data_IF_672225690722
#
_entry.id   IF_672225690722
#
_cell.length_a   1.000
_cell.length_b   1.000
_cell.length_c   1.000
_cell.angle_alpha   90.00
_cell.angle_beta   90.00
_cell.angle_gamma   90.00
#
_symmetry.space_group_name_H-M   'P 1'
#
loop_
_entity.id
_entity.type
_entity.pdbx_description
1 polymer ?
#
# COMPACT_ATOMS: atom_id res chain seq x y z
N UNK A 1 -22.21 5.28 7.70
CA UNK A 1 -20.26 4.86 8.77
C UNK A 1 -19.21 5.18 7.69
N UNK A 2 -18.33 5.95 8.37
CA UNK A 2 -17.44 6.03 7.75
C UNK A 2 -16.42 5.01 7.18
N UNK A 3 -15.49 4.76 6.31
CA UNK A 3 -14.61 3.67 6.33
C UNK A 3 -13.35 4.59 6.10
N UNK A 4 -12.49 3.65 6.54
CA UNK A 4 -10.84 4.28 6.64
C UNK A 4 -10.36 4.39 5.13
N UNK A 5 -9.68 5.07 4.49
CA UNK A 5 -9.00 5.54 3.13
C UNK A 5 -7.64 5.40 3.83
N UNK A 6 -6.70 4.84 2.89
CA UNK A 6 -5.11 5.02 2.93
C UNK A 6 -4.59 5.75 1.95
N UNK A 7 -3.57 6.52 1.45
CA UNK A 7 -3.47 7.02 0.09
C UNK A 7 -2.02 7.01 0.33
N UNK A 8 -0.86 5.18 0.07
CA UNK A 8 0.73 5.64 -0.06
C UNK A 8 0.84 6.15 -1.15
N UNK A 9 2.24 7.00 -1.09
CA UNK A 9 2.67 7.52 -2.44
C UNK A 9 4.33 6.88 -1.98
N UNK A 10 4.63 6.17 -3.04
CA UNK A 10 6.17 6.02 -2.97
C UNK A 10 6.97 6.25 -4.08
N UNK A 11 8.54 6.93 -3.81
CA UNK A 11 9.32 7.37 -4.36
C UNK A 11 10.21 6.25 -4.36
N UNK A 12 10.21 5.71 -5.97
CA UNK A 12 11.46 4.27 -6.00
C UNK A 12 12.83 4.67 -7.12
N UNK A 13 13.29 4.21 -6.46
CA UNK A 13 14.42 4.29 -7.29
C UNK A 13 14.40 3.23 -8.80
N UNK A 14 14.79 3.66 -9.56
CA UNK A 14 14.81 3.48 -11.21
C UNK A 14 14.82 1.51 -11.22
N UNK A 15 16.09 1.25 -10.59
CA UNK A 15 16.48 0.29 -10.52
C UNK A 15 15.61 -0.96 -10.20
N UNK A 16 15.08 -0.18 -9.31
CA UNK A 16 13.67 -1.62 -8.36
C UNK A 16 12.55 -1.30 -8.66
N UNK A 17 11.86 -0.27 -9.63
CA UNK A 17 10.75 0.31 -9.82
C UNK A 17 10.29 -1.31 -10.18
N UNK A 18 10.10 -1.82 -11.28
CA UNK A 18 9.93 -3.09 -11.75
C UNK A 18 9.71 -4.46 -10.84
N UNK A 19 10.83 -4.41 -9.81
CA UNK A 19 10.99 -5.10 -8.58
C UNK A 19 9.58 -4.89 -7.84
N UNK A 20 9.42 -3.54 -7.39
CA UNK A 20 8.23 -2.75 -6.14
C UNK A 20 7.53 -3.42 -6.34
N UNK A 21 6.60 -3.13 -7.97
CA UNK A 21 5.47 -2.83 -8.44
C UNK A 21 5.25 -4.16 -8.50
N UNK A 22 5.92 -5.41 -9.04
CA UNK A 22 5.46 -6.89 -8.67
C UNK A 22 5.37 -7.33 -7.15
N UNK A 23 6.41 -6.86 -6.53
CA UNK A 23 6.01 -7.23 -4.95
C UNK A 23 4.56 -6.39 -4.36
N UNK A 24 4.29 -5.29 -4.74
CA UNK A 24 3.63 -4.60 -4.70
C UNK A 24 1.80 -5.10 -5.19
N UNK A 25 1.78 -6.05 -6.37
CA UNK A 25 0.99 -6.50 -6.79
C UNK A 25 0.72 -7.57 -6.18
N UNK A 26 1.52 -8.66 -5.62
CA UNK A 26 1.33 -9.73 -4.39
C UNK A 26 0.81 -9.36 -2.88
N UNK A 27 1.51 -8.37 -2.52
CA UNK A 27 1.22 -7.34 -1.58
C UNK A 27 -0.43 -7.36 -1.41
N UNK A 28 -1.27 -6.38 -2.79
CA UNK A 28 -2.19 -6.19 -2.66
C UNK A 28 -3.41 -7.61 -2.94
N UNK A 29 -2.73 -8.33 -3.90
CA UNK A 29 -3.47 -9.57 -3.24
C UNK A 29 -3.97 -10.17 -2.01
N UNK A 30 -2.75 -10.59 -1.56
CA UNK A 30 -2.92 -11.09 -0.29
C UNK A 30 -3.88 -10.26 0.67
N UNK A 31 -3.69 -8.84 0.81
CA UNK A 31 -4.63 -7.66 1.53
C UNK A 31 -5.96 -7.87 1.26
N UNK A 32 -6.28 -8.17 -0.21
CA UNK A 32 -7.93 -7.89 -0.82
C UNK A 32 -8.31 -9.17 0.01
N UNK A 33 -7.25 -10.44 0.46
CA UNK A 33 -8.27 -11.52 1.08
C UNK A 33 -8.50 -11.20 2.66
N UNK A 34 -7.75 -10.56 3.24
CA UNK A 34 -7.92 -9.91 4.87
C UNK A 34 -9.00 -9.54 5.26
N UNK A 35 -9.66 -10.06 6.24
CA UNK A 35 -11.06 -9.15 6.59
C UNK A 35 -10.90 -8.16 6.85
N UNK A 36 -12.60 -7.44 6.38
CA UNK A 36 -12.54 -5.91 6.23
C UNK A 36 -11.55 -4.66 5.50
N UNK A 37 -10.64 -5.82 4.28
CA UNK A 37 -10.10 -4.97 3.23
C UNK A 37 -11.30 -4.68 2.12
N UNK A 38 -11.54 -3.56 2.03
CA UNK A 38 -12.72 -3.27 0.76
C UNK A 38 -12.18 -3.13 -0.34
N UNK A 39 -10.86 -2.05 -0.45
CA UNK A 39 -9.84 -1.93 -1.64
C UNK A 39 -8.69 -2.19 -0.99
N UNK A 40 -7.59 -2.47 -2.40
CA UNK A 40 -6.26 -2.33 -2.01
C UNK A 40 -6.31 -2.59 -3.87
N UNK A 41 -5.51 -1.13 -4.20
CA UNK A 41 -4.83 -0.99 -5.10
C UNK A 41 -3.57 -0.70 -5.79
N UNK A 42 -2.93 -1.06 -6.55
CA UNK A 42 -1.46 -0.15 -6.70
C UNK A 42 -1.91 0.67 -8.07
N UNK A 43 -1.60 1.63 -8.23
CA UNK A 43 -1.36 3.13 -8.91
C UNK A 43 -0.83 3.30 -9.61
N UNK A 44 -0.05 3.25 -11.07
CA UNK A 44 1.10 3.89 -11.72
C UNK A 44 0.29 5.07 -12.77
N UNK A 45 1.44 6.32 -11.84
CA UNK A 45 1.22 7.59 -12.29
C UNK A 45 1.60 7.54 -13.86
N UNK A 46 1.02 7.71 -14.74
CA UNK A 46 0.76 7.68 -16.41
C UNK A 46 2.30 9.00 -16.19
N UNK A 47 2.68 9.67 -15.96
CA UNK A 47 3.38 10.98 -15.94
C UNK A 47 4.76 10.94 -15.60
N UNK A 48 4.55 10.14 -14.24
CA UNK A 48 5.60 9.75 -13.49
C UNK A 48 5.78 8.58 -12.83
N UNK A 49 7.23 8.26 -13.37
CA UNK A 49 8.02 6.70 -13.44
C UNK A 49 8.60 6.58 -12.40
N UNK A 50 8.68 8.14 -11.63
CA UNK A 50 9.23 7.73 -10.04
C UNK A 50 8.35 7.28 -9.46
N UNK A 51 7.28 7.24 -9.13
CA UNK A 51 6.31 6.99 -8.01
C UNK A 51 4.97 5.61 -8.52
N UNK A 52 5.08 5.28 -7.62
CA UNK A 52 3.68 3.88 -7.08
C UNK A 52 3.29 4.63 -5.65
N UNK A 53 2.02 4.47 -6.25
CA UNK A 53 0.54 4.50 -4.91
C UNK A 53 0.08 3.79 -4.91
N UNK A 54 -0.56 3.60 -3.28
CA UNK A 54 -1.68 2.36 -3.06
C UNK A 54 -2.54 3.29 -2.62
N UNK A 55 -3.98 2.39 -2.99
CA UNK A 55 -5.17 2.96 -2.09
C UNK A 55 -5.83 1.86 -1.75
N UNK A 56 -6.06 2.01 -0.45
CA UNK A 56 -6.47 0.85 0.51
C UNK A 56 -7.75 1.42 1.11
N UNK A 57 -9.03 0.74 1.06
CA UNK A 57 -9.81 1.07 2.06
C UNK A 57 -10.41 -0.60 3.03
N UNK A 58 -10.67 0.15 4.75
CA UNK A 58 -10.72 -0.53 4.84
C UNK A 58 -12.00 -0.07 6.07
N UNK A 59 -12.82 -1.38 6.13
CA UNK A 59 -14.18 -1.03 6.97
C UNK A 59 -13.95 -0.63 8.29
N UNK A 60 -13.17 -1.03 9.34
CA UNK A 60 -12.78 0.08 10.16
C UNK A 60 -11.39 -0.21 11.00
N UNK A 61 -11.29 0.89 12.19
CA UNK A 61 -10.15 0.51 12.64
C UNK A 61 -9.49 -0.81 13.13
N UNK A 62 -10.44 -2.00 13.48
CA UNK A 62 -9.87 -3.03 14.08
C UNK A 62 -9.30 -3.27 12.84
N UNK A 63 -10.24 -3.65 11.91
CA UNK A 63 -9.33 -4.34 10.51
C UNK A 63 -7.89 -3.97 10.01
N UNK A 64 -8.24 -2.62 10.01
CA UNK A 64 -6.51 -1.68 9.19
C UNK A 64 -5.80 -2.13 10.24
N UNK A 65 -5.74 -2.32 12.31
CA UNK A 65 -5.05 -2.89 12.62
C UNK A 65 -4.46 -3.94 12.51
N UNK A 66 -5.40 -5.20 12.41
CA UNK A 66 -5.17 -6.19 11.63
C UNK A 66 -3.92 -5.88 11.23
N UNK A 67 -4.07 -5.89 9.85
CA UNK A 67 -3.51 -5.36 8.75
C UNK A 67 -2.08 -5.08 8.93
N UNK A 68 -2.00 -3.52 9.94
CA UNK A 68 -0.71 -3.28 9.94
C UNK A 68 -0.03 -3.74 11.12
N UNK A 69 -0.47 -4.57 12.21
CA UNK A 69 0.37 -5.42 12.58
C UNK A 69 0.98 -6.65 12.58
N UNK A 70 0.52 -6.86 11.71
CA UNK A 70 0.33 -8.25 10.62
C UNK A 70 2.34 -8.57 10.37
N UNK A 71 2.37 -9.79 10.26
CA UNK A 71 4.41 -10.01 9.85
C UNK A 71 3.65 -10.07 8.16
N UNK A 72 2.86 -10.20 7.75
CA UNK A 72 3.27 -10.05 6.23
C UNK A 72 3.46 -8.39 5.58
N UNK A 73 3.09 -6.90 6.40
CA UNK A 73 3.10 -5.85 5.91
C UNK A 73 4.55 -5.81 6.62
N UNK A 74 4.90 -6.59 7.53
CA UNK A 74 6.39 -6.63 8.72
C UNK A 74 7.58 -6.71 6.98
N UNK A 75 7.07 -7.99 6.68
CA UNK A 75 7.99 -8.89 5.94
C UNK A 75 7.83 -7.59 4.66
N UNK A 76 7.38 -7.45 4.17
CA UNK A 76 7.05 -6.79 2.88
C UNK A 76 8.16 -5.41 2.73
N UNK A 77 7.56 -4.61 3.98
CA UNK A 77 8.53 -3.27 4.50
C UNK A 77 9.94 -3.45 4.52
N UNK A 78 10.06 -4.48 4.84
CA UNK A 78 12.02 -5.12 5.05
C UNK A 78 12.68 -5.06 3.82
N UNK A 79 11.63 -5.59 3.04
CA UNK A 79 12.11 -6.46 1.42
C UNK A 79 12.58 -4.91 0.81
N UNK A 80 11.22 -4.02 0.82
CA UNK A 80 11.27 -2.73 -0.24
C UNK A 80 12.14 -1.63 0.08
N UNK A 81 11.93 -1.16 1.42
CA UNK A 81 12.32 -0.12 2.41
C UNK A 81 13.81 0.21 1.56
N UNK A 82 15.04 -0.82 1.11
CA UNK A 82 16.39 -0.08 0.53
C UNK A 82 15.79 0.60 -0.75
N UNK A 83 14.48 0.38 -1.49
CA UNK A 83 14.61 0.80 -2.81
C UNK A 83 13.36 1.98 -2.86
N UNK A 84 13.47 2.55 -1.31
CA UNK A 84 12.92 3.61 -1.69
C UNK A 84 13.46 4.79 -1.82
N UNK A 85 13.37 6.08 -2.38
CA UNK A 85 14.10 7.36 -1.84
C UNK A 85 12.74 8.43 -1.47
N UNK A 86 11.84 7.99 -1.35
CA UNK A 86 10.39 8.82 -0.34
C UNK A 86 9.06 8.06 -0.13
N UNK A 87 8.66 7.91 1.24
CA UNK A 87 7.32 7.57 0.85
C UNK A 87 6.55 8.84 2.12
N UNK A 88 5.35 8.87 1.37
CA UNK A 88 4.24 9.51 2.29
C UNK A 88 2.80 8.71 2.37
N UNK A 89 2.51 8.50 3.46
CA UNK A 89 0.77 7.87 3.65
C UNK A 89 0.20 9.26 4.41
N UNK A 90 -0.81 8.98 3.59
CA UNK A 90 -2.39 9.60 4.38
C UNK A 90 -3.14 8.95 4.31
N UNK A 91 -3.84 9.44 5.60
CA UNK A 91 -5.16 8.61 6.24
C UNK A 91 -6.10 9.27 6.17
N UNK A 92 -7.40 8.99 5.44
CA UNK A 92 -8.38 9.36 5.70
C UNK A 92 -9.69 8.88 5.73
N UNK A 93 -10.52 9.42 6.28
CA UNK A 93 -11.98 9.20 6.40
C UNK A 93 -13.18 8.99 5.01
N UNK A 94 -13.56 8.77 4.66
CA UNK A 94 -14.26 8.48 3.50
C UNK A 94 -16.32 8.00 3.52
N UNK A 95 -16.99 9.30 3.89
CA UNK A 95 -17.81 9.03 4.06
C UNK A 95 -18.73 8.76 2.94
#
# INVERSE_FOLDING_TARGET
MSRIMIVVEFEVKPEHRSGFIELMKGHAQRSRAEDGCQQFDVLLPQEDQSRVLLVEAWRDQAALDVHSKGPMLARTRETYQPWLLGRKATRCTAD
#
